data_IF_363622627746
#
_entry.id   IF_363622627746
#
_cell.length_a   1.000
_cell.length_b   1.000
_cell.length_c   1.000
_cell.angle_alpha   90.00
_cell.angle_beta   90.00
_cell.angle_gamma   90.00
#
_symmetry.space_group_name_H-M   'P 1'
#
loop_
_entity.id
_entity.type
_entity.pdbx_description
1 polymer ?
#
# COMPACT_ATOMS: atom_id res chain seq x y z
N UNK A 1 -28.32 10.87 41.81
CA UNK A 1 -27.71 11.79 40.28
C UNK A 1 -26.42 12.07 40.22
N UNK A 2 -25.82 13.06 41.33
CA UNK A 2 -24.67 13.50 41.44
C UNK A 2 -23.53 12.46 41.21
N UNK A 3 -22.86 11.16 41.75
CA UNK A 3 -22.21 10.57 41.72
C UNK A 3 -21.24 10.33 40.47
N UNK A 4 -22.59 10.15 39.73
CA UNK A 4 -22.38 9.77 38.45
C UNK A 4 -22.12 10.76 37.11
N UNK A 5 -22.17 12.09 37.58
CA UNK A 5 -22.01 13.37 36.65
C UNK A 5 -20.30 13.28 37.00
N UNK A 6 -19.87 13.18 38.58
CA UNK A 6 -18.62 13.26 38.67
C UNK A 6 -17.53 12.24 38.33
N UNK A 7 -17.83 10.66 38.17
CA UNK A 7 -16.86 9.77 37.15
C UNK A 7 -17.25 10.16 35.67
N UNK A 8 -18.25 10.61 35.17
CA UNK A 8 -18.06 11.26 33.78
C UNK A 8 -16.76 12.48 33.37
N UNK A 9 -16.87 13.84 34.77
CA UNK A 9 -15.72 14.35 34.09
C UNK A 9 -14.32 13.81 34.65
N UNK A 10 -13.91 12.28 35.16
CA UNK A 10 -13.03 11.98 35.35
C UNK A 10 -11.99 11.00 34.14
N UNK A 11 -13.31 10.61 33.32
CA UNK A 11 -12.98 9.87 32.55
C UNK A 11 -12.19 11.33 31.12
N UNK A 12 -12.78 11.91 31.33
CA UNK A 12 -12.12 13.16 30.45
C UNK A 12 -10.56 13.66 30.55
N UNK A 13 -10.19 13.49 31.91
CA UNK A 13 -8.80 14.03 32.41
C UNK A 13 -7.86 12.81 32.25
N UNK A 14 -8.02 11.54 31.29
CA UNK A 14 -6.47 10.98 31.04
C UNK A 14 -6.81 10.86 29.63
N UNK A 15 -6.06 12.01 29.03
CA UNK A 15 -5.43 12.04 27.70
C UNK A 15 -4.85 10.60 27.32
N UNK A 16 -5.83 10.14 26.28
CA UNK A 16 -5.23 8.76 26.10
C UNK A 16 -3.89 9.30 24.73
N UNK A 17 -2.66 8.56 25.81
CA UNK A 17 -1.61 8.90 25.47
C UNK A 17 -1.76 8.11 23.84
N UNK A 18 -1.65 8.46 22.76
CA UNK A 18 -1.66 8.02 21.06
C UNK A 18 -0.16 7.97 21.43
N UNK A 19 -0.06 6.61 21.65
CA UNK A 19 1.48 6.40 21.35
C UNK A 19 2.08 6.35 19.91
N UNK A 20 2.53 7.62 19.11
CA UNK A 20 3.10 7.74 18.32
C UNK A 20 4.36 7.21 18.04
N UNK A 21 4.13 6.08 17.03
CA UNK A 21 5.27 5.04 17.40
C UNK A 21 6.19 5.99 16.21
N UNK A 22 7.28 6.50 16.70
CA UNK A 22 8.55 7.15 16.03
C UNK A 22 9.41 5.86 14.77
N UNK A 23 8.75 5.93 13.62
CA UNK A 23 9.43 5.13 12.45
C UNK A 23 11.06 6.11 12.22
N UNK A 24 11.42 6.64 13.36
CA UNK A 24 12.81 7.21 12.94
C UNK A 24 14.05 6.87 13.20
N UNK A 25 13.72 4.98 13.64
CA UNK A 25 15.05 4.19 13.78
C UNK A 25 14.36 2.62 12.62
N UNK A 26 13.68 2.80 11.78
CA UNK A 26 13.54 1.73 10.39
C UNK A 26 15.15 1.18 10.23
N UNK A 27 15.86 0.50 11.10
CA UNK A 27 17.15 -0.44 10.30
C UNK A 27 17.53 -0.79 9.13
N UNK A 28 15.87 -0.95 8.16
CA UNK A 28 16.05 -1.53 6.97
C UNK A 28 16.39 -0.08 5.72
N UNK A 29 16.29 0.98 6.00
CA UNK A 29 16.51 1.81 5.24
C UNK A 29 17.09 2.79 5.96
N UNK A 30 19.18 3.15 5.33
CA UNK A 30 19.78 3.90 5.91
C UNK A 30 19.75 4.71 5.53
N UNK A 31 19.68 5.24 4.07
CA UNK A 31 19.24 6.64 3.53
C UNK A 31 17.62 7.00 3.11
N UNK A 32 17.45 7.66 3.55
CA UNK A 32 16.06 8.22 3.44
C UNK A 32 15.58 9.72 2.84
N UNK A 33 17.05 10.75 2.66
CA UNK A 33 17.19 11.08 1.32
C UNK A 33 17.48 11.37 0.63
N UNK A 34 17.12 11.96 -0.87
CA UNK A 34 18.46 12.04 -1.55
C UNK A 34 19.48 12.67 -1.21
N UNK A 35 20.44 12.39 -1.63
CA UNK A 35 21.69 12.54 -1.65
C UNK A 35 22.68 12.75 -3.25
N UNK A 36 22.82 13.95 -3.70
CA UNK A 36 23.27 14.40 -4.97
C UNK A 36 24.69 13.25 -5.14
N UNK A 37 25.81 12.89 -4.13
CA UNK A 37 27.10 12.11 -4.25
C UNK A 37 26.52 10.45 -4.27
N UNK A 38 25.47 10.35 -4.04
CA UNK A 38 24.83 9.04 -3.93
C UNK A 38 23.26 8.74 -4.03
N UNK A 39 23.03 9.02 -5.70
CA UNK A 39 21.88 9.11 -6.10
C UNK A 39 20.29 8.32 -5.53
N UNK A 40 21.15 7.38 -5.76
CA UNK A 40 20.28 5.77 -6.03
C UNK A 40 20.06 5.60 -4.49
N UNK A 41 20.66 6.04 -3.53
CA UNK A 41 20.72 5.42 -2.42
C UNK A 41 19.47 5.49 -1.12
N UNK A 42 18.36 6.49 -1.58
CA UNK A 42 16.94 6.30 -1.39
C UNK A 42 16.00 5.95 -2.18
N UNK A 43 16.62 5.18 -3.07
CA UNK A 43 15.04 5.08 -4.07
C UNK A 43 14.23 3.64 -3.59
N UNK A 44 15.02 3.10 -2.71
CA UNK A 44 14.10 2.04 -2.30
C UNK A 44 12.90 2.73 -1.21
N UNK A 45 14.14 3.29 0.11
CA UNK A 45 12.89 3.96 1.08
C UNK A 45 11.83 4.91 0.43
N UNK A 46 12.06 5.57 -0.95
CA UNK A 46 11.05 6.19 -1.73
C UNK A 46 9.65 5.50 -2.57
N UNK A 47 10.42 4.39 -3.06
CA UNK A 47 9.69 3.52 -3.74
C UNK A 47 8.30 2.95 -3.01
N UNK A 48 8.99 2.22 -1.59
CA UNK A 48 8.77 1.32 -0.38
C UNK A 48 7.35 2.23 0.08
N UNK A 49 7.99 3.97 0.40
CA UNK A 49 6.94 4.58 1.54
C UNK A 49 5.82 4.51 0.46
N UNK A 50 6.23 5.34 -0.88
CA UNK A 50 5.14 5.29 -1.61
C UNK A 50 4.08 4.25 -1.53
N UNK A 51 4.56 3.04 -1.82
CA UNK A 51 3.69 1.70 -2.29
C UNK A 51 2.83 1.70 -1.16
N UNK A 52 3.72 1.49 0.08
CA UNK A 52 2.81 1.49 1.86
C UNK A 52 1.61 2.41 2.43
N UNK A 53 1.95 3.60 1.26
CA UNK A 53 1.15 4.58 1.30
C UNK A 53 -0.15 4.76 0.46
N UNK A 54 0.20 3.93 -1.01
CA UNK A 54 -1.43 3.17 -1.45
C UNK A 54 -1.61 2.07 -0.73
N UNK A 55 -1.67 1.34 -0.25
CA UNK A 55 -1.89 0.28 0.73
C UNK A 55 -2.30 0.64 1.78
N UNK A 56 -1.73 1.97 2.58
CA UNK A 56 -2.73 2.33 3.61
C UNK A 56 -4.03 2.98 3.14
N UNK A 57 -3.64 3.68 1.97
CA UNK A 57 -5.12 4.40 1.97
C UNK A 57 -6.01 3.21 1.03
N UNK A 58 -5.53 2.65 0.04
CA UNK A 58 -6.81 1.36 -0.31
C UNK A 58 -7.44 0.46 0.78
N UNK A 59 -6.89 0.28 1.46
CA UNK A 59 -7.32 -0.81 2.86
C UNK A 59 -7.54 -0.09 3.51
N UNK A 60 -7.61 1.57 3.92
CA UNK A 60 -7.78 2.54 5.13
C UNK A 60 -7.56 1.52 6.57
N UNK A 61 -6.26 1.61 6.21
CA UNK A 61 -5.32 0.96 7.41
C UNK A 61 -3.96 1.74 7.57
N UNK A 62 -3.40 2.09 8.72
CA UNK A 62 -2.12 2.86 9.03
C UNK A 62 -0.48 2.36 8.64
N UNK A 63 0.19 3.19 7.93
CA UNK A 63 1.00 2.57 7.42
C UNK A 63 1.98 1.90 8.40
N UNK A 64 1.96 2.20 9.71
CA UNK A 64 2.64 1.73 10.61
C UNK A 64 2.49 0.16 10.94
N UNK A 65 1.30 0.03 10.94
CA UNK A 65 0.56 -1.33 10.70
C UNK A 65 0.99 -2.21 9.71
N UNK A 66 1.43 -1.91 8.03
CA UNK A 66 2.10 -2.44 7.57
C UNK A 66 3.28 -2.99 7.77
N UNK A 67 4.02 -1.60 7.71
CA UNK A 67 5.59 -1.84 8.41
C UNK A 67 5.42 -3.16 9.32
N UNK A 68 4.92 -3.06 10.57
CA UNK A 68 5.03 -3.46 11.54
C UNK A 68 4.22 -5.76 11.26
N UNK A 69 3.44 -5.43 10.26
CA UNK A 69 2.93 -6.77 9.64
C UNK A 69 4.10 -7.65 9.33
N UNK A 70 4.86 -6.53 8.54
CA UNK A 70 5.93 -6.91 7.50
C UNK A 70 7.37 -7.44 8.35
N UNK A 71 7.23 -6.57 8.86
CA UNK A 71 8.66 -6.56 10.25
C UNK A 71 8.31 -8.31 11.36
N UNK A 72 7.17 -8.09 11.74
CA UNK A 72 6.75 -9.15 13.17
C UNK A 72 6.88 -10.19 12.77
N UNK A 73 6.56 -10.43 11.46
CA UNK A 73 6.02 -12.01 10.76
C UNK A 73 6.98 -12.77 10.06
N UNK A 74 7.49 -11.92 9.49
CA UNK A 74 8.49 -12.02 7.77
C UNK A 74 7.54 -12.66 7.10
N UNK A 75 5.95 -11.85 7.00
CA UNK A 75 5.18 -11.79 6.15
C UNK A 75 5.44 -11.45 5.00
N UNK A 76 5.40 -12.78 3.68
CA UNK A 76 5.63 -11.88 2.51
C UNK A 76 4.51 -11.00 2.16
N UNK A 77 5.18 -9.88 1.77
CA UNK A 77 5.13 -8.81 0.89
C UNK A 77 3.55 -9.02 0.04
N UNK A 78 3.96 -10.29 -0.47
CA UNK A 78 2.27 -10.21 -1.61
C UNK A 78 1.60 -11.44 -0.79
N UNK A 79 1.85 -11.99 0.09
CA UNK A 79 0.54 -12.49 1.64
C UNK A 79 -0.03 -11.29 1.98
N UNK A 80 0.86 -10.40 2.54
CA UNK A 80 -0.10 -9.02 3.51
C UNK A 80 -1.00 -8.70 2.69
N UNK A 81 -0.89 -8.20 1.26
CA UNK A 81 -1.99 -7.47 0.21
C UNK A 81 -3.12 -8.69 0.22
N UNK A 82 -2.63 -9.77 -0.57
CA UNK A 82 -3.92 -10.84 -0.83
C UNK A 82 -5.02 -10.60 0.89
N UNK A 83 -4.15 -10.94 1.82
CA UNK A 83 -5.00 -11.06 2.95
C UNK A 83 -5.93 -9.59 3.22
N UNK A 84 -5.12 -8.81 2.96
CA UNK A 84 -5.95 -7.18 3.28
C UNK A 84 -7.06 -7.05 2.47
N UNK A 85 -6.80 -7.89 0.80
CA UNK A 85 -7.97 -7.63 -0.11
C UNK A 85 -9.00 -8.83 0.36
N UNK A 86 -8.57 -9.98 1.12
CA UNK A 86 -9.71 -10.93 1.40
C UNK A 86 -10.58 -10.18 2.59
N UNK A 87 -9.37 -10.10 3.82
CA UNK A 87 -9.73 -9.35 4.87
C UNK A 87 -11.55 -7.94 4.50
N UNK A 88 -11.39 -7.28 3.64
CA UNK A 88 -11.88 -6.10 3.26
C UNK A 88 -13.29 -6.46 2.26
N UNK A 89 -12.88 -7.95 1.54
CA UNK A 89 -14.13 -8.38 0.85
C UNK A 89 -14.97 -9.05 1.77
N UNK A 90 -14.51 -9.98 2.82
CA UNK A 90 -15.33 -10.69 3.70
C UNK A 90 -15.34 -10.37 5.11
N UNK A 91 -14.46 -9.49 5.76
CA UNK A 91 -15.12 -9.13 6.90
C UNK A 91 -13.96 -9.85 7.92
N UNK A 92 -13.52 -11.28 8.03
CA UNK A 92 -12.55 -11.84 8.44
C UNK A 92 -11.38 -11.36 8.97
N UNK A 93 -11.24 -11.57 10.13
CA UNK A 93 -9.89 -10.85 10.53
C UNK A 93 -8.49 -10.83 9.96
N UNK A 94 -7.67 -9.92 9.41
CA UNK A 94 -6.79 -10.07 8.90
C UNK A 94 -5.93 -11.07 9.56
N UNK A 95 -5.55 -11.09 10.95
CA UNK A 95 -4.98 -11.38 11.59
C UNK A 95 -5.28 -13.35 11.74
N UNK A 96 -6.31 -13.55 11.48
CA UNK A 96 -7.00 -15.10 11.44
C UNK A 96 -5.92 -15.62 9.98
N UNK A 97 -6.58 -14.52 8.94
CA UNK A 97 -6.46 -14.63 7.60
C UNK A 97 -4.79 -15.43 7.57
N UNK A 98 -3.90 -14.48 8.17
CA UNK A 98 -2.17 -14.84 8.09
C UNK A 98 -1.82 -15.57 8.61
N UNK A 99 -2.65 -16.03 9.99
CA UNK A 99 -2.35 -16.99 10.85
C UNK A 99 -1.95 -18.23 10.18
N UNK A 100 -3.40 -18.86 9.12
CA UNK A 100 -3.78 -19.91 8.51
C UNK A 100 -2.80 -19.98 7.30
N UNK A 101 -2.72 -18.45 6.82
CA UNK A 101 -1.30 -18.66 5.69
C UNK A 101 -0.20 -19.12 5.88
N UNK A 102 0.64 -18.38 7.20
CA UNK A 102 1.78 -18.94 8.14
C UNK A 102 2.15 -21.04 8.36
N UNK A 103 0.73 -21.45 8.69
CA UNK A 103 1.00 -22.15 9.02
C UNK A 103 0.20 -23.16 7.90
N UNK A 104 0.77 -22.77 6.20
CA UNK A 104 0.87 -23.44 5.55
C UNK A 104 -0.38 -23.73 4.84
N UNK A 105 -1.13 -23.15 5.13
CA UNK A 105 -2.75 -23.06 4.50
C UNK A 105 -2.84 -22.00 2.93
N UNK A 106 -3.09 -22.94 2.26
CA UNK A 106 -3.43 -22.06 0.96
C UNK A 106 -4.49 -20.79 0.80
N UNK A 107 -4.08 -19.18 -0.04
CA UNK A 107 -5.00 -18.62 -0.11
C UNK A 107 -6.37 -19.43 -0.94
N UNK A 108 -6.95 -20.22 -1.64
CA UNK A 108 -7.80 -20.85 -1.75
C UNK A 108 -8.33 -21.30 -0.43
N UNK A 109 -7.93 -22.23 0.12
CA UNK A 109 -8.71 -22.64 1.52
C UNK A 109 -8.90 -22.09 1.95
N UNK A 110 -7.98 -20.65 2.86
CA UNK A 110 -8.59 -19.52 3.30
C UNK A 110 -9.65 -19.18 3.21
N UNK A 111 -9.74 -18.30 1.84
CA UNK A 111 -10.78 -18.04 1.14
C UNK A 111 -12.18 -18.71 1.35
N UNK A 112 -12.24 -20.40 0.96
CA UNK A 112 -13.20 -21.14 0.93
C UNK A 112 -13.46 -20.99 2.46
N UNK A 113 -13.05 -21.13 3.35
CA UNK A 113 -13.57 -20.95 4.88
C UNK A 113 -13.96 -19.39 5.02
N UNK A 114 -13.41 -18.19 4.91
CA UNK A 114 -13.75 -17.29 5.02
C UNK A 114 -14.69 -16.65 4.07
N UNK A 115 -15.60 -17.68 3.37
CA UNK A 115 -16.96 -16.79 2.27
C UNK A 115 -18.01 -17.38 2.88
N UNK A 116 -18.79 -16.61 3.60
CA UNK A 116 -20.43 -17.15 4.08
C UNK A 116 -21.40 -17.31 3.47
N UNK A 117 -21.02 -17.98 1.89
CA UNK A 117 -21.74 -17.92 1.27
C UNK A 117 -22.16 -16.81 0.38
N UNK A 118 -22.24 -15.45 0.84
CA UNK A 118 -22.68 -14.15 0.33
C UNK A 118 -21.32 -13.56 -0.22
N UNK A 119 -20.13 -13.76 -0.16
CA UNK A 119 -19.09 -13.00 -0.50
C UNK A 119 -18.64 -13.20 -2.00
N UNK A 120 -19.23 -12.03 -2.74
CA UNK A 120 -18.45 -11.69 -4.09
C UNK A 120 -18.25 -12.90 -5.04
N UNK A 121 -19.48 -13.12 -5.84
CA UNK A 121 -19.82 -14.28 -6.61
C UNK A 121 -19.47 -14.03 -8.21
N UNK A 122 -19.20 -12.50 -8.01
CA UNK A 122 -18.38 -11.52 -9.16
C UNK A 122 -17.26 -11.02 -9.08
N UNK A 123 -16.78 -10.83 -8.04
CA UNK A 123 -15.22 -10.08 -7.95
C UNK A 123 -14.17 -10.95 -8.72
N UNK A 124 -13.50 -10.66 -10.10
CA UNK A 124 -12.75 -11.51 -10.59
C UNK A 124 -11.20 -11.16 -9.56
N UNK A 125 -10.83 -11.11 -8.42
CA UNK A 125 -9.63 -11.06 -7.74
C UNK A 125 -9.68 -12.31 -6.69
N UNK A 126 -11.27 -12.50 -6.08
CA UNK A 126 -11.44 -13.44 -5.29
C UNK A 126 -11.52 -15.10 -6.47
N UNK A 127 -12.18 -14.72 -7.18
CA UNK A 127 -12.75 -15.67 -8.30
C UNK A 127 -11.07 -16.63 -8.86
N UNK A 128 -10.09 -15.56 -8.87
CA UNK A 128 -8.49 -15.82 -9.19
C UNK A 128 -8.02 -16.75 -7.65
N UNK A 129 -8.77 -16.10 -6.77
CA UNK A 129 -7.80 -16.72 -5.59
C UNK A 129 -8.55 -18.29 -5.21
N UNK A 130 -9.93 -17.98 -5.44
CA UNK A 130 -10.71 -19.56 -5.63
C UNK A 130 -10.39 -20.53 -6.37
N UNK A 131 -9.83 -20.32 -7.93
CA UNK A 131 -9.22 -20.93 -8.51
C UNK A 131 -8.17 -21.78 -8.53
N UNK A 132 -7.40 -21.13 -7.32
CA UNK A 132 -5.82 -21.69 -7.15
C UNK A 132 -4.67 -21.05 -7.81
N UNK A 133 -5.15 -19.61 -8.57
CA UNK A 133 -3.98 -19.01 -9.25
C UNK A 133 -2.96 -18.56 -8.24
N UNK A 134 -1.78 -18.33 -8.83
CA UNK A 134 -0.38 -18.38 -7.92
C UNK A 134 -0.35 -17.17 -7.51
N UNK A 135 -0.12 -16.70 -6.20
CA UNK A 135 0.10 -15.34 -4.85
C UNK A 135 0.83 -14.56 -6.21
N UNK A 136 1.77 -14.74 -6.80
CA UNK A 136 2.32 -13.54 -7.86
C UNK A 136 1.03 -12.73 -8.42
N UNK A 137 0.54 -13.98 -9.48
CA UNK A 137 -0.38 -13.02 -10.21
C UNK A 137 -1.58 -12.88 -9.75
N UNK A 138 -2.49 -13.05 -8.49
CA UNK A 138 -3.22 -12.46 -7.85
C UNK A 138 -2.80 -11.10 -6.85
N UNK A 139 -1.79 -11.17 -6.78
CA UNK A 139 -1.20 -9.27 -6.08
C UNK A 139 -1.06 -9.09 -7.33
N UNK A 140 -0.72 -9.25 -8.52
CA UNK A 140 -0.64 -8.21 -9.83
C UNK A 140 -1.89 -7.84 -9.85
N UNK A 141 -3.05 -8.56 -9.91
CA UNK A 141 -4.43 -8.14 -9.87
C UNK A 141 -5.08 -7.43 -9.13
N UNK A 142 -4.60 -7.45 -7.52
CA UNK A 142 -4.22 -6.46 -6.54
C UNK A 142 -4.14 -5.30 -6.78
N UNK A 143 -2.68 -4.98 -6.89
CA UNK A 143 -2.26 -3.71 -7.93
C UNK A 143 -2.60 -2.98 -8.95
N UNK A 144 -3.15 -3.23 -9.73
CA UNK A 144 -4.16 -3.17 -11.05
C UNK A 144 -5.14 -2.54 -10.14
N UNK A 145 -5.48 -3.28 -9.54
CA UNK A 145 -7.10 -2.69 -8.81
C UNK A 145 -6.78 -1.28 -8.03
N UNK A 146 -5.00 -1.65 -6.77
CA UNK A 146 -5.36 -0.53 -5.89
C UNK A 146 -5.04 0.83 -7.35
N UNK A 147 -3.83 0.65 -7.78
CA UNK A 147 -3.47 1.74 -8.84
C UNK A 147 -4.90 2.80 -9.80
N UNK A 148 -5.83 1.48 -10.18
CA UNK A 148 -6.94 2.00 -11.06
C UNK A 148 -7.67 2.63 -10.13
N UNK A 149 -8.20 2.20 -8.63
CA UNK A 149 -8.96 2.64 -7.45
C UNK A 149 -8.08 4.19 -7.00
N UNK A 150 -6.67 4.17 -6.30
CA UNK A 150 -6.17 5.74 -6.30
C UNK A 150 -5.73 6.58 -7.29
N UNK A 151 -5.87 6.43 -9.11
CA UNK A 151 -4.92 6.86 -9.67
C UNK A 151 -6.14 7.61 -10.67
N UNK A 152 -7.35 6.92 -10.80
CA UNK A 152 -8.32 6.29 -12.13
C UNK A 152 -7.59 6.29 -12.90
N UNK A 153 -6.24 5.22 -13.11
CA UNK A 153 -5.14 4.92 -14.40
C UNK A 153 -5.71 3.85 -15.33
N UNK A 154 -5.71 3.88 -16.54
CA UNK A 154 -6.69 2.85 -17.46
C UNK A 154 -6.09 1.64 -17.45
N UNK A 155 -6.42 0.41 -18.05
CA UNK A 155 -5.39 -0.96 -17.62
C UNK A 155 -4.49 -0.92 -18.57
N UNK A 156 -4.65 -0.37 -19.38
CA UNK A 156 -3.66 -0.23 -20.97
C UNK A 156 -2.68 0.92 -20.27
N UNK A 157 -2.81 1.57 -19.86
CA UNK A 157 -1.36 2.51 -19.66
C UNK A 157 -0.39 1.45 -18.24
N UNK A 158 -1.51 0.96 -17.36
CA UNK A 158 -0.66 0.49 -16.80
C UNK A 158 0.06 -0.62 -17.00
N UNK A 159 -0.59 -1.58 -17.87
CA UNK A 159 -0.20 -2.46 -18.68
C UNK A 159 1.09 -1.97 -19.68
N UNK A 160 0.94 -0.82 -20.27
CA UNK A 160 2.27 -0.38 -21.38
C UNK A 160 3.63 -0.15 -20.17
N UNK A 161 2.96 0.55 -19.00
CA UNK A 161 4.23 1.08 -18.30
C UNK A 161 4.86 -0.49 -17.80
N UNK A 162 4.25 -1.51 -17.54
CA UNK A 162 4.71 -2.90 -17.21
C UNK A 162 5.67 -3.11 -18.24
N UNK A 163 5.04 -3.54 -19.41
CA UNK A 163 6.13 -3.87 -20.75
C UNK A 163 7.22 -3.02 -20.22
N UNK A 164 7.08 -1.79 -20.09
CA UNK A 164 8.64 -1.31 -20.40
C UNK A 164 9.23 -1.33 -18.71
N UNK A 165 9.39 -2.41 -18.14
CA UNK A 165 9.67 -2.37 -16.74
C UNK A 165 9.70 -2.24 -15.76
N UNK A 166 8.66 -1.56 -15.50
CA UNK A 166 8.16 -0.48 -14.37
C UNK A 166 7.90 -1.77 -13.33
N UNK A 167 8.03 -2.20 -12.57
CA UNK A 167 6.91 -2.66 -10.98
C UNK A 167 6.17 -1.94 -10.27
N UNK A 168 5.28 -2.41 -10.14
CA UNK A 168 4.08 -1.65 -9.20
C UNK A 168 4.53 -0.49 -8.42
N UNK A 169 5.75 -0.88 -7.48
CA UNK A 169 6.01 0.49 -6.48
C UNK A 169 6.18 1.17 -7.46
N UNK A 170 7.18 1.02 -8.97
CA UNK A 170 7.63 2.26 -10.16
C UNK A 170 6.55 3.24 -10.28
N UNK A 171 5.04 1.92 -10.73
CA UNK A 171 4.10 2.61 -11.55
C UNK A 171 3.20 3.24 -10.61
N UNK A 172 3.33 3.08 -9.34
CA UNK A 172 2.67 3.73 -8.27
C UNK A 172 3.20 5.42 -7.89
N UNK A 173 4.66 5.38 -7.79
CA UNK A 173 5.16 6.14 -7.83
C UNK A 173 5.42 7.44 -9.24
N UNK A 174 5.60 6.62 -10.11
CA UNK A 174 5.25 7.40 -11.43
C UNK A 174 4.09 8.21 -11.59
N UNK A 175 2.71 7.55 -11.23
CA UNK A 175 1.52 7.84 -11.30
C UNK A 175 1.68 9.34 -9.80
N UNK A 176 1.96 9.01 -9.48
CA UNK A 176 2.02 10.17 -8.06
C UNK A 176 2.56 11.40 -7.99
N UNK A 177 3.55 11.12 -8.83
CA UNK A 177 4.72 12.08 -9.21
C UNK A 177 3.70 12.85 -10.82
N UNK A 178 3.10 12.22 -11.47
CA UNK A 178 1.99 12.42 -12.51
C UNK A 178 1.33 13.66 -11.47
N UNK A 179 -0.06 13.18 -10.71
CA UNK A 179 -0.74 13.84 -10.45
C UNK A 179 -0.30 15.04 -9.30
N UNK A 180 0.53 14.97 -8.57
CA UNK A 180 1.40 15.84 -8.22
C UNK A 180 1.61 17.20 -8.72
N UNK A 181 2.31 16.48 -9.42
CA UNK A 181 3.14 17.77 -10.57
C UNK A 181 3.01 18.41 -12.20
N UNK A 182 1.70 17.81 -12.16
CA UNK A 182 1.01 17.91 -13.41
C UNK A 182 1.62 17.10 -14.75
N UNK A 183 3.17 16.76 -14.27
CA UNK A 183 4.17 16.58 -15.52
C UNK A 183 3.10 15.66 -16.53
N UNK A 184 3.53 15.50 -17.90
CA UNK A 184 3.05 13.97 -18.80
C UNK A 184 4.05 13.00 -18.32
N UNK A 185 3.02 11.33 -18.22
CA UNK A 185 4.16 10.62 -18.29
C UNK A 185 4.87 10.33 -18.79
N UNK A 186 4.87 10.98 -19.92
CA UNK A 186 5.70 10.00 -20.90
C UNK A 186 7.71 10.84 -20.75
N UNK A 187 7.27 12.53 -20.18
CA UNK A 187 8.18 13.09 -19.61
C UNK A 187 9.21 12.56 -18.54
N UNK A 188 8.45 12.08 -17.35
CA UNK A 188 8.38 11.53 -16.15
C UNK A 188 9.16 10.22 -16.68
N UNK A 189 8.71 9.21 -17.34
CA UNK A 189 9.54 7.94 -17.63
C UNK A 189 10.72 8.35 -17.89
N UNK A 190 11.04 9.38 -19.35
CA UNK A 190 12.24 9.63 -20.11
C UNK A 190 13.20 10.48 -19.07
N UNK A 191 12.66 11.07 -18.02
CA UNK A 191 13.87 11.09 -16.63
C UNK A 191 14.26 9.82 -16.41
N UNK A 192 13.60 9.01 -16.23
CA UNK A 192 14.10 7.70 -15.17
C UNK A 192 15.03 6.30 -16.09
N UNK A 193 14.12 6.45 -17.97
CA UNK A 193 14.64 5.27 -18.65
C UNK A 193 15.84 5.92 -19.52
N UNK A 194 15.67 7.66 -19.88
CA UNK A 194 16.90 8.11 -21.12
C UNK A 194 17.70 8.78 -20.11
N UNK A 195 17.35 9.52 -19.12
CA UNK A 195 17.94 10.37 -18.74
C UNK A 195 18.46 9.76 -17.43
N UNK A 196 18.25 8.72 -16.99
CA UNK A 196 19.09 7.68 -15.88
C UNK A 196 19.21 8.06 -14.84
N UNK A 197 17.86 9.19 -14.41
CA UNK A 197 17.67 9.81 -13.07
C UNK A 197 17.42 8.58 -12.35
N UNK A 198 17.93 8.58 -11.11
CA UNK A 198 17.27 7.94 -9.78
C UNK A 198 16.04 8.33 -9.61
N UNK A 199 14.91 6.86 -8.57
CA UNK A 199 13.31 8.01 -8.10
C UNK A 199 13.72 9.10 -7.22
N UNK A 200 14.60 8.53 -6.39
CA UNK A 200 14.82 9.90 -5.07
C UNK A 200 15.27 11.40 -6.03
N UNK A 201 15.90 11.26 -7.00
CA UNK A 201 16.51 12.58 -8.05
C UNK A 201 15.48 13.24 -8.62
N UNK A 202 14.39 12.67 -9.28
CA UNK A 202 13.59 12.80 -10.00
C UNK A 202 12.13 13.32 -9.15
N UNK A 203 11.85 13.01 -8.04
CA UNK A 203 11.16 13.81 -6.43
C UNK A 203 11.93 14.98 -6.39
N UNK A 204 13.16 14.94 -6.17
CA UNK A 204 13.60 15.84 -5.61
C UNK A 204 13.89 17.34 -6.74
N UNK A 205 13.60 16.74 -8.01
CA UNK A 205 13.43 17.74 -9.09
C UNK A 205 12.20 18.51 -9.11
N UNK A 206 11.50 18.02 -8.53
CA UNK A 206 10.05 18.38 -8.47
C UNK A 206 9.71 18.62 -6.53
N UNK A 207 10.89 19.39 -6.30
CA UNK A 207 11.03 19.17 -4.93
C UNK A 207 10.46 18.71 -3.58
N UNK A 208 9.87 17.28 -4.13
CA UNK A 208 9.54 16.31 -3.55
C UNK A 208 10.00 15.60 -2.24
N UNK A 209 9.91 15.52 -1.47
CA UNK A 209 10.42 14.39 -0.12
C UNK A 209 9.69 13.19 -0.16
N UNK A 210 10.41 12.30 0.58
CA UNK A 210 9.37 11.14 0.82
C UNK A 210 8.00 10.86 1.48
N UNK A 211 7.89 11.76 2.40
CA UNK A 211 7.12 12.00 2.99
C UNK A 211 5.87 12.96 2.31
N UNK A 212 6.48 13.80 1.18
CA UNK A 212 5.79 15.13 0.68
C UNK A 212 4.47 13.57 -0.53
N UNK A 213 5.43 12.89 -0.75
CA UNK A 213 4.74 12.01 -1.83
C UNK A 213 4.00 10.87 -1.22
N UNK A 214 3.93 10.55 0.09
CA UNK A 214 3.37 9.38 0.79
C UNK A 214 1.89 9.80 1.33
N UNK A 215 2.50 11.56 1.89
CA UNK A 215 1.14 11.99 2.17
C UNK A 215 0.12 12.97 1.23
N UNK A 216 0.84 13.08 -0.07
CA UNK A 216 -0.36 13.19 -1.56
C UNK A 216 -1.07 11.69 -1.88
N UNK A 217 -0.47 10.83 -1.75
CA UNK A 217 -1.30 8.98 -1.75
C UNK A 217 -2.24 9.11 -0.95
N UNK A 218 -2.05 9.28 0.21
CA UNK A 218 -3.12 9.26 1.56
C UNK A 218 -3.94 10.07 1.53
N UNK A 219 -4.11 11.59 0.65
CA UNK A 219 -5.00 12.35 0.44
C UNK A 219 -5.90 12.53 -0.85
N UNK A 220 -5.24 11.58 -1.40
CA UNK A 220 -6.16 11.21 -2.89
C UNK A 220 -8.04 10.98 -2.51
N UNK A 221 -8.69 11.52 -2.86
CA UNK A 221 -10.28 11.99 -2.92
C UNK A 221 -11.39 10.88 -3.59
N UNK A 222 -10.49 9.51 -3.69
CA UNK A 222 -11.69 8.95 -4.63
C UNK A 222 -11.88 8.06 -3.23
N UNK A 223 -13.57 7.95 -3.31
CA UNK A 223 -14.04 6.97 -2.58
C UNK A 223 -13.60 5.23 -2.92
N UNK A 224 -13.21 4.79 -2.46
CA UNK A 224 -12.86 3.25 -2.87
C UNK A 224 -13.98 2.44 -2.66
N UNK A 225 -14.79 1.97 -3.47
CA UNK A 225 -15.60 1.19 -3.80
C UNK A 225 -15.35 -0.10 -3.71
N UNK A 226 -15.60 -0.78 -3.01
CA UNK A 226 -15.43 -2.81 -3.40
C UNK A 226 -16.87 -3.73 -3.16
N UNK A 227 -17.20 -3.24 -5.20
CA UNK A 227 -18.33 -4.44 -4.90
C UNK A 227 -18.37 -5.52 -5.62
#
# INVERSE_FOLDING_TARGET
>A
MKPLLLFLFFLLLFPGRILAFTTGNCHCFRHRNYDPQNTFAADDYLLTTGYNSLIAHVFGISKGTIIMKKMKGGINGDDLVIGLYIHKKTGKPLDLLLSVRDNGGSWQQILAAARDGKAGNNDPILTAVATGKCSAAVQQMISDFMLKSRYSCPQATISGLRSSGFTEKKINLLLALREETGAPLKKLETMITERKMSWSEAAHHFRLTPRDVGEHILSGRHEITFY
#
